data_IF_550676985365
#
_entry.id   IF_550676985365
#
_cell.length_a   1.000
_cell.length_b   1.000
_cell.length_c   1.000
_cell.angle_alpha   90.00
_cell.angle_beta   90.00
_cell.angle_gamma   90.00
#
_symmetry.space_group_name_H-M   'P 1'
#
loop_
_entity.id
_entity.type
_entity.pdbx_description
1 polymer ?
#
# COMPACT_ATOMS: atom_id res chain seq x y z
N UNK A 1 62.70 25.56 27.48
CA UNK A 1 62.53 25.00 26.23
C UNK A 1 61.07 23.92 26.55
N UNK A 2 59.97 24.60 26.68
CA UNK A 2 58.93 25.24 25.65
C UNK A 2 58.39 23.93 24.94
N UNK A 3 56.57 23.48 25.19
CA UNK A 3 55.73 23.01 25.18
C UNK A 3 55.22 23.59 23.33
N UNK A 4 55.08 22.33 22.60
CA UNK A 4 53.46 22.29 22.28
C UNK A 4 53.11 21.16 21.58
N UNK A 5 52.31 20.54 21.05
CA UNK A 5 51.09 20.99 20.73
C UNK A 5 49.68 19.67 20.82
N UNK A 6 48.48 19.56 21.60
CA UNK A 6 47.47 18.77 20.69
C UNK A 6 47.62 18.57 18.93
N UNK A 7 47.81 17.28 18.47
CA UNK A 7 47.12 16.77 17.11
C UNK A 7 47.18 15.18 17.22
N UNK A 8 46.59 14.51 16.81
CA UNK A 8 45.88 13.35 16.31
C UNK A 8 45.03 12.10 16.63
N UNK A 9 43.94 13.34 17.33
CA UNK A 9 42.66 12.56 17.71
C UNK A 9 41.69 13.18 16.18
N UNK A 10 41.02 12.15 16.01
CA UNK A 10 40.02 11.97 15.06
C UNK A 10 40.14 12.56 13.53
N UNK A 11 40.60 11.95 12.99
CA UNK A 11 40.06 11.13 11.10
C UNK A 11 40.83 9.81 10.97
N UNK A 12 38.97 9.06 10.86
CA UNK A 12 39.14 7.86 10.18
C UNK A 12 37.92 6.85 10.21
N UNK A 13 36.96 8.28 9.90
CA UNK A 13 35.34 7.20 9.76
C UNK A 13 35.15 7.01 8.26
N UNK A 14 35.52 6.20 7.50
CA UNK A 14 35.30 5.33 6.37
C UNK A 14 35.57 4.44 5.69
N UNK A 15 34.33 3.51 5.75
CA UNK A 15 34.29 2.43 4.95
C UNK A 15 35.23 1.86 4.46
N UNK A 16 35.22 0.18 4.67
CA UNK A 16 34.96 -0.77 3.86
C UNK A 16 36.02 -2.35 3.79
N UNK A 17 35.10 -3.23 3.97
CA UNK A 17 34.86 -4.64 3.96
C UNK A 17 36.35 -5.61 4.20
N UNK A 18 35.94 -6.49 4.72
CA UNK A 18 36.53 -7.81 3.75
C UNK A 18 36.33 -8.91 5.36
N UNK A 19 35.65 -9.90 5.40
CA UNK A 19 35.74 -10.97 5.75
C UNK A 19 34.52 -12.03 5.42
N UNK A 20 34.59 -12.73 4.35
CA UNK A 20 33.87 -14.35 4.16
C UNK A 20 34.69 -15.17 4.44
N UNK A 21 34.03 -16.17 5.19
CA UNK A 21 32.70 -17.45 4.73
C UNK A 21 32.75 -17.82 6.11
N UNK A 22 31.47 -18.68 6.22
CA UNK A 22 31.52 -20.12 5.99
C UNK A 22 29.59 -20.42 5.71
N UNK A 23 29.34 -21.44 4.45
CA UNK A 23 29.12 -22.27 4.02
C UNK A 23 27.90 -22.68 4.85
N UNK A 24 26.38 -22.39 4.47
CA UNK A 24 25.59 -23.70 4.67
C UNK A 24 25.02 -24.35 3.35
N UNK A 25 25.62 -25.52 2.86
CA UNK A 25 25.04 -26.11 1.95
C UNK A 25 23.32 -26.83 2.71
N UNK A 26 22.49 -26.43 2.03
CA UNK A 26 21.02 -26.98 1.82
C UNK A 26 20.40 -26.12 0.76
N UNK A 27 20.11 -26.68 -0.20
CA UNK A 27 19.41 -26.17 -1.36
C UNK A 27 17.60 -25.19 -1.30
N UNK A 28 17.79 -24.35 -0.19
CA UNK A 28 17.13 -24.02 0.39
C UNK A 28 17.02 -22.54 -0.70
N UNK A 29 15.48 -22.20 -1.88
CA UNK A 29 15.65 -21.18 -2.26
C UNK A 29 15.43 -20.08 -1.48
N UNK A 30 15.92 -18.91 -1.23
CA UNK A 30 15.95 -17.74 -0.23
C UNK A 30 14.10 -17.41 -0.70
N UNK A 31 13.10 -18.32 -0.24
CA UNK A 31 11.51 -17.78 -0.17
C UNK A 31 11.60 -16.55 0.52
N UNK A 32 11.66 -15.30 -0.18
CA UNK A 32 11.01 -14.05 0.70
C UNK A 32 9.96 -14.17 0.88
N UNK A 33 9.07 -14.72 2.27
CA UNK A 33 7.74 -14.88 1.66
C UNK A 33 7.83 -13.66 2.41
N UNK A 34 6.54 -12.84 1.73
CA UNK A 34 6.07 -11.66 1.55
C UNK A 34 4.90 -11.82 3.02
N UNK A 35 5.19 -10.90 4.52
CA UNK A 35 4.55 -11.04 5.21
C UNK A 35 3.33 -10.02 5.14
N UNK A 36 2.15 -10.33 6.08
CA UNK A 36 1.15 -9.17 6.29
C UNK A 36 1.84 -7.89 6.64
N UNK A 37 1.18 -6.92 6.79
CA UNK A 37 1.62 -5.65 7.47
C UNK A 37 1.78 -5.86 8.52
N UNK A 38 3.21 -5.29 9.31
CA UNK A 38 3.56 -5.61 10.60
C UNK A 38 2.53 -5.13 11.78
N UNK A 39 1.99 -3.67 11.53
CA UNK A 39 0.82 -3.33 12.59
C UNK A 39 -0.61 -3.87 12.20
N UNK A 40 -0.77 -4.24 11.24
CA UNK A 40 -2.39 -4.97 10.98
C UNK A 40 -2.39 -6.03 12.25
N UNK A 41 -3.83 -6.38 12.37
CA UNK A 41 -4.23 -7.69 13.04
C UNK A 41 -4.25 -8.65 12.56
N UNK A 42 -3.72 -9.78 12.44
CA UNK A 42 -3.46 -11.27 11.84
C UNK A 42 -4.69 -11.66 11.66
N UNK A 43 -4.70 -12.20 10.28
CA UNK A 43 -5.64 -12.83 9.84
C UNK A 43 -6.56 -14.01 10.88
N UNK A 44 -8.41 -13.69 11.04
CA UNK A 44 -8.57 -14.72 11.59
C UNK A 44 -9.33 -16.09 10.91
N UNK A 45 -9.46 -16.50 9.73
CA UNK A 45 -9.98 -17.57 9.44
C UNK A 45 -8.19 -18.31 8.76
N UNK A 46 -9.01 -19.21 8.24
CA UNK A 46 -7.93 -20.42 7.96
C UNK A 46 -7.45 -19.95 6.41
N UNK A 47 -5.98 -20.17 5.81
CA UNK A 47 -5.44 -19.62 4.46
C UNK A 47 -6.35 -20.61 3.54
N UNK A 48 -6.98 -20.03 2.42
CA UNK A 48 -7.40 -20.50 1.43
C UNK A 48 -8.85 -20.72 1.31
N UNK A 49 -9.87 -20.68 2.60
CA UNK A 49 -11.00 -20.66 2.65
C UNK A 49 -11.52 -18.89 2.23
N UNK A 50 -12.18 -18.92 0.96
CA UNK A 50 -12.41 -18.18 0.48
C UNK A 50 -13.83 -17.63 0.10
N UNK A 51 -14.70 -16.59 0.55
CA UNK A 51 -16.36 -16.95 -0.31
C UNK A 51 -16.48 -16.66 -1.55
N UNK A 52 -15.70 -15.75 -2.55
CA UNK A 52 -16.16 -15.93 -4.19
C UNK A 52 -14.83 -16.70 -4.80
N UNK A 53 -14.97 -17.71 -4.50
CA UNK A 53 -13.76 -19.00 -5.24
C UNK A 53 -13.43 -18.49 -6.88
N UNK A 54 -14.86 -18.03 -7.59
CA UNK A 54 -14.54 -17.44 -9.14
C UNK A 54 -13.38 -16.26 -9.19
N UNK A 55 -13.15 -15.41 -7.82
CA UNK A 55 -12.24 -14.56 -8.09
C UNK A 55 -10.98 -14.58 -7.77
N UNK A 56 -10.29 -15.43 -7.67
CA UNK A 56 -9.19 -16.26 -7.55
C UNK A 56 -8.28 -15.78 -8.43
N UNK A 57 -8.91 -16.02 -9.76
CA UNK A 57 -8.20 -15.93 -11.49
C UNK A 57 -7.99 -13.94 -11.68
N UNK A 58 -8.42 -13.65 -10.80
CA UNK A 58 -8.09 -12.19 -10.62
C UNK A 58 -7.45 -11.28 -9.81
N UNK A 59 -7.13 -12.31 -9.11
CA UNK A 59 -5.73 -11.88 -7.53
C UNK A 59 -4.25 -11.73 -8.59
N UNK A 60 -3.66 -10.52 -8.42
CA UNK A 60 -2.91 -10.16 -8.44
C UNK A 60 -1.30 -9.96 -7.58
N UNK A 61 -0.95 -11.49 -7.67
CA UNK A 61 0.22 -11.93 -6.79
C UNK A 61 1.61 -11.10 -6.04
N UNK A 62 1.66 -10.15 -7.66
CA UNK A 62 3.12 -9.37 -7.87
C UNK A 62 2.57 -7.76 -8.30
N UNK A 63 3.02 -7.18 -7.40
CA UNK A 63 2.44 -5.73 -7.82
C UNK A 63 3.35 -4.90 -8.94
N UNK A 64 4.60 -5.54 -9.24
CA UNK A 64 5.55 -4.98 -10.66
C UNK A 64 4.95 -5.69 -11.70
N UNK A 65 4.08 -6.35 -11.82
CA UNK A 65 3.38 -6.98 -12.58
C UNK A 65 2.61 -5.57 -13.49
N UNK A 66 2.14 -4.63 -12.71
CA UNK A 66 1.02 -4.41 -12.84
C UNK A 66 2.43 -2.55 -13.89
N UNK A 67 0.82 -1.96 -14.43
CA UNK A 67 2.26 -0.66 -14.98
C UNK A 67 1.88 0.60 -14.05
N UNK A 68 2.51 1.43 -14.14
CA UNK A 68 2.71 2.48 -13.16
C UNK A 68 3.73 2.04 -12.05
N UNK A 69 3.40 3.12 -10.85
CA UNK A 69 3.41 2.81 -9.52
C UNK A 69 2.20 2.05 -8.53
N UNK A 70 2.86 0.71 -8.28
CA UNK A 70 1.57 0.74 -7.19
C UNK A 70 2.43 0.21 -5.79
N UNK A 71 1.16 0.74 -4.59
CA UNK A 71 1.32 0.60 -3.36
C UNK A 71 0.55 -0.47 -3.10
N UNK A 72 1.31 -1.41 -2.36
CA UNK A 72 0.36 -2.67 -1.65
C UNK A 72 -0.04 -2.36 -0.14
N UNK A 73 -0.90 -2.76 0.39
CA UNK A 73 -1.33 -2.08 1.88
C UNK A 73 0.06 -2.62 2.87
N UNK A 74 1.00 -3.76 2.09
CA UNK A 74 2.16 -3.71 2.96
C UNK A 74 3.19 -3.10 3.14
N UNK A 75 3.22 -1.68 2.41
CA UNK A 75 3.98 -0.59 2.30
C UNK A 75 3.06 0.40 3.28
N UNK A 76 2.03 0.62 3.29
CA UNK A 76 1.02 1.79 3.87
C UNK A 76 1.75 1.72 5.14
N UNK A 77 0.96 3.56 5.68
CA UNK A 77 0.81 3.61 7.34
C UNK A 77 -0.85 3.37 7.40
N UNK A 78 -0.56 3.21 9.29
CA UNK A 78 -1.91 2.68 9.26
C UNK A 78 -2.05 3.56 10.76
N UNK A 79 -3.45 3.94 10.59
CA UNK A 79 -3.69 5.05 12.18
C UNK A 79 -5.18 3.70 12.46
N UNK A 80 -4.93 3.47 13.77
CA UNK A 80 -5.88 2.58 14.03
C UNK A 80 -5.89 1.17 13.71
N UNK A 81 -6.54 -0.34 14.10
CA UNK A 81 -6.68 -1.56 14.11
C UNK A 81 -7.15 -1.90 12.92
N UNK A 82 -6.53 -2.18 12.02
CA UNK A 82 -6.82 -2.77 10.77
C UNK A 82 -6.47 -3.86 10.65
N UNK A 83 -7.79 -5.16 10.06
CA UNK A 83 -7.48 -6.71 9.97
C UNK A 83 -6.92 -6.81 8.90
N UNK A 84 -5.50 -7.67 8.99
CA UNK A 84 -5.63 -8.40 7.81
C UNK A 84 -6.64 -9.90 7.15
N UNK A 85 -6.65 -10.04 5.76
CA UNK A 85 -7.68 -10.91 5.47
C UNK A 85 -6.86 -11.19 3.50
N UNK A 86 -7.48 -12.18 3.61
CA UNK A 86 -7.81 -13.02 2.61
C UNK A 86 -9.03 -13.66 2.00
N UNK A 87 -10.33 -13.54 2.77
CA UNK A 87 -11.57 -14.14 2.85
C UNK A 87 -12.28 -13.62 1.21
N UNK A 88 -12.27 -12.20 0.57
CA UNK A 88 -12.78 -11.82 -0.55
C UNK A 88 -11.81 -11.73 -1.72
N UNK A 89 -11.44 -12.62 -2.40
CA UNK A 89 -10.59 -11.92 -3.88
C UNK A 89 -11.61 -10.76 -4.50
N UNK A 90 -10.49 -10.30 -5.31
CA UNK A 90 -9.43 -10.23 -5.34
C UNK A 90 -8.65 -9.19 -4.57
N UNK A 91 -7.26 -9.37 -5.01
CA UNK A 91 -6.63 -8.31 -4.47
C UNK A 91 -5.37 -8.37 -4.84
N UNK A 92 -4.21 -7.59 -4.81
CA UNK A 92 -2.64 -7.15 -4.90
C UNK A 92 -2.23 -7.88 -3.84
N UNK A 93 -1.05 -8.35 -4.02
CA UNK A 93 0.05 -9.16 -3.62
C UNK A 93 -0.69 -10.22 -2.40
N UNK A 94 -0.71 -10.26 -0.82
CA UNK A 94 -0.64 -11.45 -0.28
C UNK A 94 -2.51 -11.22 0.42
N UNK A 95 -3.06 -10.28 0.63
CA UNK A 95 -3.88 -9.98 1.25
C UNK A 95 -4.72 -8.65 0.82
N UNK A 96 -5.88 -8.32 2.00
CA UNK A 96 -5.76 -6.63 1.99
C UNK A 96 -6.16 -6.62 3.48
N UNK A 97 -6.54 -5.35 4.04
CA UNK A 97 -6.72 -4.73 5.41
C UNK A 97 -8.54 -4.14 5.30
N UNK A 98 -9.02 -4.79 6.34
CA UNK A 98 -10.58 -4.09 6.70
C UNK A 98 -10.53 -3.57 8.09
N UNK A 99 -11.22 -3.17 8.32
CA UNK A 99 -11.65 -1.85 9.40
C UNK A 99 -12.37 -2.71 10.52
N UNK A 100 -12.53 -3.80 10.47
CA UNK A 100 -13.65 -4.48 11.29
C UNK A 100 -15.06 -4.04 11.77
N UNK A 101 -15.47 -2.48 10.54
CA UNK A 101 -16.21 -2.38 11.01
C UNK A 101 -16.47 -1.04 12.49
N UNK A 102 -15.31 -1.38 13.16
CA UNK A 102 -15.15 -0.73 14.19
C UNK A 102 -14.88 0.31 14.34
N UNK A 103 -14.29 1.53 15.04
CA UNK A 103 -14.14 2.70 15.36
C UNK A 103 -14.15 3.75 14.83
N UNK A 104 -15.48 3.79 14.07
CA UNK A 104 -15.37 4.60 12.91
C UNK A 104 -15.60 6.64 13.19
N UNK A 105 -14.73 6.68 12.05
CA UNK A 105 -13.91 8.06 11.98
C UNK A 105 -12.58 8.18 12.84
N UNK A 106 -11.78 7.21 13.12
CA UNK A 106 -10.57 6.70 13.78
C UNK A 106 -8.96 6.08 13.05
N UNK A 107 -9.67 5.61 12.34
CA UNK A 107 -8.90 4.68 11.66
C UNK A 107 -8.43 4.95 10.20
N UNK A 108 -7.18 4.93 9.73
CA UNK A 108 -6.98 5.41 8.45
C UNK A 108 -5.64 4.48 7.67
N UNK A 109 -5.42 4.33 6.54
CA UNK A 109 -4.49 3.44 5.60
C UNK A 109 -4.24 4.70 4.66
N UNK A 110 -2.79 4.55 4.57
CA UNK A 110 -2.18 5.92 4.00
C UNK A 110 -1.02 5.67 3.72
N UNK A 111 -1.19 5.78 1.84
CA UNK A 111 -0.16 5.51 0.56
C UNK A 111 0.80 6.32 0.10
N UNK A 112 1.76 6.66 0.34
CA UNK A 112 2.87 7.62 -0.20
C UNK A 112 3.79 7.56 -0.98
N UNK A 113 3.24 7.69 -2.45
CA UNK A 113 4.14 6.95 -3.66
C UNK A 113 5.69 8.36 -3.60
N UNK A 114 6.71 6.98 -4.11
CA UNK A 114 7.87 7.86 -4.73
C UNK A 114 7.36 8.05 -6.05
N UNK A 115 7.10 9.31 -6.82
CA UNK A 115 7.18 9.96 -8.08
C UNK A 115 8.47 9.77 -8.92
N UNK A 116 8.55 9.30 -9.85
CA UNK A 116 9.78 9.38 -10.61
C UNK A 116 9.99 11.49 -11.33
N UNK A 117 8.78 11.35 -11.44
CA UNK A 117 8.53 13.05 -12.07
C UNK A 117 7.54 13.69 -12.02
N UNK A 118 7.06 14.94 -11.93
CA UNK A 118 6.21 15.76 -11.78
C UNK A 118 5.45 15.54 -13.17
N UNK A 119 3.82 15.57 -12.79
CA UNK A 119 3.12 15.44 -13.88
C UNK A 119 1.52 14.77 -13.63
N UNK A 120 0.62 14.67 -14.33
CA UNK A 120 -0.94 14.21 -13.89
C UNK A 120 -0.71 12.64 -14.14
N UNK A 121 -1.47 12.15 -13.14
CA UNK A 121 -1.22 10.34 -13.25
C UNK A 121 -2.76 10.43 -12.42
N UNK A 122 -3.40 9.01 -13.26
CA UNK A 122 -4.43 8.32 -12.76
C UNK A 122 -4.14 7.65 -11.66
N UNK A 123 -5.15 8.25 -10.55
CA UNK A 123 -4.97 7.48 -9.65
C UNK A 123 -6.02 6.30 -9.45
N UNK A 124 -5.83 4.95 -8.81
CA UNK A 124 -6.70 3.96 -8.68
C UNK A 124 -6.00 3.45 -7.69
N UNK A 125 -7.89 2.66 -6.94
CA UNK A 125 -7.69 2.48 -5.86
C UNK A 125 -8.16 1.12 -5.91
N UNK A 126 -7.34 -0.51 -5.53
CA UNK A 126 -7.90 -1.73 -5.12
C UNK A 126 -8.95 -1.98 -4.37
N UNK A 127 -10.19 -2.83 -4.80
CA UNK A 127 -10.99 -3.20 -3.46
C UNK A 127 -11.39 -4.11 -3.94
N UNK A 128 -11.48 -5.37 -3.19
CA UNK A 128 -12.50 -6.33 -2.97
C UNK A 128 -13.98 -5.88 -3.11
N UNK A 129 -14.90 -6.30 -3.77
CA UNK A 129 -16.42 -6.03 -3.52
C UNK A 129 -17.43 -6.75 -3.14
N UNK A 130 -18.64 -6.17 -1.89
CA UNK A 130 -19.44 -7.54 -1.22
C UNK A 130 -20.61 -6.50 -0.64
N UNK A 131 -21.57 -7.02 -0.45
CA UNK A 131 -22.67 -5.86 -0.13
C UNK A 131 -22.33 -5.51 1.48
N UNK A 132 -21.60 -6.24 2.20
CA UNK A 132 -21.51 -5.81 3.42
C UNK A 132 -20.15 -4.52 3.65
N UNK A 133 -19.45 -4.12 2.12
CA UNK A 133 -18.67 -3.22 2.24
C UNK A 133 -19.60 -1.75 2.15
N UNK A 134 -18.62 -0.55 2.52
CA UNK A 134 -19.32 0.71 2.88
C UNK A 134 -19.55 1.16 1.52
N UNK A 135 -20.82 2.34 1.45
CA UNK A 135 -21.06 2.38 -0.13
C UNK A 135 -20.69 4.28 -0.27
N UNK A 136 -19.93 4.48 0.83
CA UNK A 136 -19.72 5.78 1.21
C UNK A 136 -17.96 6.33 1.70
N UNK A 137 -17.42 5.25 1.61
CA UNK A 137 -15.76 5.11 1.91
C UNK A 137 -15.08 6.21 1.17
N UNK A 138 -14.89 6.83 2.22
CA UNK A 138 -14.02 8.77 1.91
C UNK A 138 -12.25 8.25 1.91
N UNK A 139 -11.82 8.28 0.34
CA UNK A 139 -10.77 8.54 -0.33
C UNK A 139 -9.83 9.79 -0.30
N UNK A 140 -8.75 10.55 0.80
CA UNK A 140 -8.91 11.49 0.28
C UNK A 140 -7.28 11.57 -0.32
N UNK A 141 -6.95 12.33 -1.84
CA UNK A 141 -5.78 12.41 -2.70
C UNK A 141 -5.17 13.71 -2.43
N UNK A 142 -4.28 13.69 -1.87
CA UNK A 142 -3.08 14.64 -1.24
C UNK A 142 -2.33 14.94 -2.69
N UNK A 143 -2.67 16.15 -3.35
CA UNK A 143 -1.77 16.38 -4.66
C UNK A 143 -1.32 17.89 -4.90
N UNK A 144 -0.65 18.08 -5.76
CA UNK A 144 0.01 19.10 -6.13
C UNK A 144 -0.84 20.50 -5.74
N UNK A 145 -2.10 20.15 -6.19
CA UNK A 145 -3.22 21.49 -6.21
C UNK A 145 -3.96 21.41 -4.80
N UNK A 146 -3.46 20.71 -4.37
CA UNK A 146 -4.59 20.68 -2.61
C UNK A 146 -4.83 19.19 -2.18
N UNK A 147 -5.78 19.15 -1.51
CA UNK A 147 -6.63 17.82 -1.38
C UNK A 147 -8.06 17.61 -2.03
N UNK A 148 -8.47 16.54 -2.52
CA UNK A 148 -9.25 15.92 -2.65
C UNK A 148 -10.08 14.95 -2.21
N UNK A 149 -11.52 15.09 -2.12
CA UNK A 149 -12.12 13.74 -1.03
C UNK A 149 -13.66 13.47 -2.14
N UNK A 150 -12.68 12.06 -2.43
CA UNK A 150 -13.66 11.09 -3.37
C UNK A 150 -14.58 9.98 -2.50
N UNK A 151 -15.65 10.41 -2.67
CA UNK A 151 -16.05 9.09 -1.79
C UNK A 151 -16.55 7.80 -2.94
N UNK A 152 -16.78 6.29 -2.30
CA UNK A 152 -16.59 5.68 -2.95
C UNK A 152 -17.23 4.58 -2.66
N UNK A 153 -18.03 3.69 -3.73
CA UNK A 153 -18.82 2.15 -3.19
C UNK A 153 -18.30 1.44 -3.19
N UNK A 154 -18.13 0.84 -2.26
CA UNK A 154 -17.36 -0.69 -2.14
C UNK A 154 -18.34 -2.00 -2.48
N UNK A 155 -18.96 -1.53 -2.61
CA UNK A 155 -19.92 -3.05 -2.82
C UNK A 155 -19.91 -3.33 -4.47
N UNK A 156 -19.46 -2.00 -4.98
CA UNK A 156 -19.72 -2.21 -6.90
C UNK A 156 -18.11 -2.76 -7.06
N UNK A 157 -18.21 -3.56 -8.09
CA UNK A 157 -17.33 -4.47 -8.68
C UNK A 157 -16.27 -3.41 -9.72
N UNK A 158 -14.64 -3.53 -9.17
CA UNK A 158 -14.61 -2.22 -9.76
C UNK A 158 -14.05 -2.48 -11.51
N UNK A 159 -14.05 -1.39 -12.37
CA UNK A 159 -14.00 -2.03 -13.99
C UNK A 159 -12.55 -2.26 -14.07
N UNK A 160 -11.52 -2.42 -13.43
CA UNK A 160 -10.08 -2.48 -14.30
C UNK A 160 -9.85 -4.27 -13.61
N UNK A 161 -10.26 -5.00 -14.39
CA UNK A 161 -10.07 -6.54 -13.37
C UNK A 161 -11.18 -6.82 -12.35
N UNK A 162 -11.43 -6.43 -12.12
CA UNK A 162 -12.43 -6.51 -10.92
C UNK A 162 -11.40 -6.10 -9.80
N UNK A 163 -10.39 -5.30 -9.97
CA UNK A 163 -9.58 -5.21 -9.07
C UNK A 163 -9.75 -3.62 -8.51
N UNK A 164 -9.28 -2.92 -9.46
CA UNK A 164 -9.08 -1.39 -9.54
C UNK A 164 -10.03 -0.98 -10.09
N UNK A 165 -10.52 0.73 -9.67
CA UNK A 165 -11.35 1.48 -9.68
C UNK A 165 -10.60 3.31 -9.92
N UNK A 166 -11.00 3.79 -10.87
CA UNK A 166 -10.24 5.16 -11.08
C UNK A 166 -11.38 6.07 -9.96
N UNK A 167 -10.03 6.96 -9.07
CA UNK A 167 -10.39 8.09 -8.45
C UNK A 167 -10.67 9.21 -8.90
N UNK A 168 -10.05 8.90 -10.31
CA UNK A 168 -9.16 10.89 -11.39
C UNK A 168 -8.28 10.53 -11.44
N UNK A 169 -7.45 11.98 -12.18
CA UNK A 169 -6.66 12.31 -12.59
C UNK A 169 -6.43 13.33 -12.04
N UNK A 170 -5.11 13.25 -11.32
CA UNK A 170 -4.44 14.70 -10.34
C UNK A 170 -3.15 15.26 -10.77
N UNK A 171 -2.80 16.19 -10.65
CA UNK A 171 -1.28 16.91 -10.67
C UNK A 171 0.10 16.46 -9.54
N UNK A 172 0.87 15.67 -9.65
CA UNK A 172 1.63 15.48 -8.71
C UNK A 172 2.92 16.23 -8.64
N UNK A 173 3.71 16.15 -7.94
CA UNK A 173 5.21 16.88 -7.98
C UNK A 173 6.02 15.61 -7.91
N UNK A 174 7.18 15.23 -8.46
CA UNK A 174 8.22 14.54 -8.29
C UNK A 174 8.63 14.15 -6.85
N UNK A 175 8.81 13.00 -6.30
CA UNK A 175 9.22 12.68 -4.85
C UNK A 175 7.53 11.83 -4.51
N UNK A 176 7.74 12.49 -2.46
CA UNK A 176 7.15 11.38 -1.86
C UNK A 176 5.99 12.87 -1.51
N UNK A 177 6.01 13.77 -1.82
CA UNK A 177 4.80 14.95 -1.43
C UNK A 177 3.28 14.54 -1.57
N UNK A 178 2.90 13.50 -2.71
CA UNK A 178 1.48 13.35 -2.88
C UNK A 178 1.20 12.23 -1.78
N UNK A 179 -0.03 11.52 -1.21
CA UNK A 179 -0.58 10.56 -0.85
C UNK A 179 -1.87 10.20 -1.00
N UNK A 180 -2.46 8.86 -1.06
CA UNK A 180 -4.11 8.52 -0.68
C UNK A 180 -4.30 7.66 -0.14
N UNK A 181 -5.34 8.62 1.13
CA UNK A 181 -5.61 8.09 2.34
C UNK A 181 -7.48 7.55 2.53
N UNK A 182 -7.45 6.42 2.95
CA UNK A 182 -8.59 5.78 2.95
C UNK A 182 -8.85 6.02 4.69
N UNK A 183 -10.11 6.38 4.46
CA UNK A 183 -10.33 6.89 6.23
C UNK A 183 -12.01 6.14 6.07
N UNK A 184 -12.48 5.51 7.37
CA UNK A 184 -13.59 4.81 7.94
C UNK A 184 -14.82 5.94 8.47
N UNK A 185 -14.47 7.07 8.37
CA UNK A 185 -15.24 8.10 8.95
C UNK A 185 -16.92 8.22 8.01
N UNK A 186 -17.67 8.07 8.40
CA UNK A 186 -19.10 8.28 7.83
C UNK A 186 -19.43 7.13 7.38
N UNK A 187 -19.20 5.80 7.79
CA UNK A 187 -19.06 4.46 7.48
C UNK A 187 -19.53 3.52 8.48
N UNK A 188 -20.80 3.96 9.12
CA UNK A 188 -21.41 3.18 10.24
C UNK A 188 -21.45 2.05 9.43
N UNK A 189 -21.66 0.74 10.48
CA UNK A 189 -22.25 -0.44 10.45
C UNK A 189 -22.07 -1.53 9.01
N UNK A 190 -21.12 -0.51 8.54
CA UNK A 190 -20.39 -1.13 7.30
C UNK A 190 -19.12 -1.26 7.13
N UNK A 191 -17.94 -2.23 6.55
CA UNK A 191 -17.04 -2.58 6.32
C UNK A 191 -16.06 -1.67 5.85
N UNK A 192 -15.11 -1.08 5.53
CA UNK A 192 -13.72 -0.70 4.60
C UNK A 192 -12.72 -1.04 4.44
N UNK A 193 -12.47 -1.26 3.23
CA UNK A 193 -11.40 -2.43 2.99
C UNK A 193 -10.24 -1.13 2.54
N UNK A 194 -9.26 -1.69 2.48
CA UNK A 194 -8.06 -1.67 1.67
C UNK A 194 -7.15 -2.27 1.32
N UNK A 195 -6.56 -1.94 -0.09
CA UNK A 195 -6.05 -2.88 -0.44
C UNK A 195 -4.38 -2.32 -1.01
N UNK A 196 -4.59 -1.97 -2.21
CA UNK A 196 -3.40 -1.02 -3.02
C UNK A 196 -3.67 0.04 -3.91
N UNK A 197 -2.68 0.70 -4.22
CA UNK A 197 -3.10 2.39 -4.77
C UNK A 197 -2.41 1.95 -6.10
N UNK A 198 -2.53 2.52 -7.02
CA UNK A 198 -1.94 2.42 -8.32
C UNK A 198 -1.88 4.01 -9.21
N UNK A 199 -1.00 4.47 -9.35
CA UNK A 199 -0.48 5.72 -9.89
C UNK A 199 0.44 5.08 -11.51
N UNK A 200 -0.60 5.63 -12.40
CA UNK A 200 -0.45 5.50 -14.01
C UNK A 200 -0.35 7.11 -14.62
N UNK A 201 0.78 7.56 -14.92
CA UNK A 201 1.14 8.33 -15.60
C UNK A 201 0.51 8.81 -16.56
N UNK A 202 0.02 9.77 -16.45
CA UNK A 202 -0.88 10.58 -18.00
C UNK A 202 0.08 11.47 -19.20
N UNK A 203 0.48 10.84 -20.35
CA UNK A 203 0.95 10.72 -21.29
C UNK A 203 -0.25 12.60 -21.83
N UNK A 204 0.44 13.56 -21.74
CA UNK A 204 -0.19 14.58 -22.58
C UNK A 204 0.01 14.56 -23.45
N UNK A 205 -1.33 13.82 -24.61
CA UNK A 205 -1.44 13.81 -25.94
C UNK A 205 -1.14 15.34 -26.57
N UNK A 206 0.00 15.69 -26.99
CA UNK A 206 0.38 16.97 -27.72
C UNK A 206 -0.80 16.61 -29.05
#
# INVERSE_FOLDING_TARGET
MTSLSHDALVTLLNMKRWFLSILFLLGGSLVFSIEPHPDATPNSHAPGEVDIKANLKFIIPNSDTLPGIVLDETSAILKGKWQYSTHTPPYVGIGYLHDQKSDKGKKSVTFTPDLPQSGKYEVRLSHCYNSRRSTVTPVTIVHANGKSIVRINQQDVPKHGKLFRSLGTFEFKKGKKGSVIISNEGTEGKYVIADAVQFLPKHQRR
#
